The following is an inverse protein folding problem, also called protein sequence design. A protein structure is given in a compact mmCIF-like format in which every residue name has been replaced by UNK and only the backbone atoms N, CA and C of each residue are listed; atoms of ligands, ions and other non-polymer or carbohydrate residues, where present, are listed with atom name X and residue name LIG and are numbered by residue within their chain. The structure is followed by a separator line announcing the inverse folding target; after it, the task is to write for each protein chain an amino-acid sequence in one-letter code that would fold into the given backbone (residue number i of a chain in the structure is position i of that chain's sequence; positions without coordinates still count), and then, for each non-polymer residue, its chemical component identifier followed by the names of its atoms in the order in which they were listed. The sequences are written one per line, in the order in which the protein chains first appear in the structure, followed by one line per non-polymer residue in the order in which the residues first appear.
data_IF_166077076765
#
_entry.id   IF_166077076765
#
_cell.length_a   1.000
_cell.length_b   1.000
_cell.length_c   1.000
_cell.angle_alpha   90.00
_cell.angle_beta   90.00
_cell.angle_gamma   90.00
#
_symmetry.space_group_name_H-M   'P 1'
#
loop_
_entity.id
_entity.type
_entity.pdbx_description
1 polymer ?
#
# COMPACT_ATOMS: atom_id res chain seq x y z
N UNK A 1 37.44 52.49 -74.90
CA UNK A 1 35.56 52.22 -74.43
C UNK A 1 35.93 51.86 -72.65
N UNK A 2 35.00 52.56 -72.68
CA UNK A 2 35.17 53.36 -71.15
C UNK A 2 34.38 52.11 -70.11
N UNK A 3 35.21 51.57 -68.93
CA UNK A 3 34.58 52.21 -67.39
C UNK A 3 33.38 52.30 -67.07
N UNK A 4 33.92 51.35 -65.80
CA UNK A 4 32.84 51.06 -64.27
C UNK A 4 33.10 50.23 -63.78
N UNK A 5 33.38 50.21 -62.88
CA UNK A 5 32.95 50.39 -61.28
C UNK A 5 32.33 48.76 -60.37
N UNK A 6 32.81 48.50 -59.75
CA UNK A 6 33.23 48.61 -58.21
C UNK A 6 32.41 48.24 -57.06
N UNK A 7 33.59 47.52 -56.48
CA UNK A 7 32.99 47.20 -55.03
C UNK A 7 31.82 46.05 -54.05
N UNK A 8 32.39 44.89 -53.65
CA UNK A 8 31.78 44.52 -52.54
C UNK A 8 32.53 42.88 -52.00
N UNK A 9 33.70 43.13 -51.33
CA UNK A 9 33.94 42.99 -50.06
C UNK A 9 32.50 41.98 -49.30
N UNK A 10 32.72 41.20 -48.85
CA UNK A 10 32.43 40.31 -47.48
C UNK A 10 30.89 39.89 -47.65
N UNK A 11 30.98 38.20 -47.71
CA UNK A 11 30.16 37.40 -47.12
C UNK A 11 30.43 35.93 -47.80
N UNK A 12 32.02 35.56 -47.64
CA UNK A 12 31.34 33.97 -47.31
C UNK A 12 32.24 33.26 -45.93
N UNK A 13 32.34 34.07 -45.45
CA UNK A 13 32.88 33.42 -43.71
C UNK A 13 31.94 33.76 -42.86
N UNK A 14 30.82 33.14 -42.70
CA UNK A 14 29.52 33.46 -41.68
C UNK A 14 28.82 31.90 -41.60
N UNK A 15 29.32 30.83 -42.29
CA UNK A 15 27.90 29.87 -42.31
C UNK A 15 28.01 28.81 -41.98
N UNK A 16 29.25 28.99 -41.07
CA UNK A 16 30.10 27.72 -40.58
C UNK A 16 29.55 27.81 -39.17
N UNK A 17 28.81 28.14 -38.67
CA UNK A 17 28.55 28.36 -36.88
C UNK A 17 27.01 28.63 -36.74
N UNK A 18 26.36 27.75 -37.27
CA UNK A 18 24.43 27.77 -36.86
C UNK A 18 24.29 27.16 -36.24
N UNK A 19 23.73 26.59 -35.28
CA UNK A 19 22.74 25.24 -34.57
C UNK A 19 22.79 24.15 -34.06
N UNK A 20 23.89 24.31 -33.26
CA UNK A 20 24.45 23.37 -32.21
C UNK A 20 23.29 23.49 -30.84
N UNK A 21 22.09 24.21 -30.93
CA UNK A 21 21.50 24.03 -30.11
C UNK A 21 19.95 23.32 -30.07
N UNK A 22 20.32 22.06 -29.65
CA UNK A 22 19.27 21.06 -29.57
C UNK A 22 17.88 21.77 -28.96
N UNK A 23 16.96 22.57 -29.57
CA UNK A 23 16.19 22.98 -28.58
C UNK A 23 15.36 21.68 -27.71
N UNK A 24 15.40 22.57 -26.21
CA UNK A 24 14.41 21.77 -25.31
C UNK A 24 13.36 20.94 -25.20
N UNK A 25 12.53 21.93 -26.04
CA UNK A 25 11.12 21.28 -26.66
C UNK A 25 11.10 20.07 -27.69
N UNK A 26 12.40 19.52 -28.70
CA UNK A 26 12.80 18.95 -29.12
C UNK A 26 13.53 17.97 -28.74
N UNK A 27 14.62 18.02 -27.90
CA UNK A 27 14.48 17.01 -26.80
C UNK A 27 13.62 16.12 -25.78
N UNK A 28 13.31 17.34 -25.27
CA UNK A 28 12.02 16.99 -24.23
C UNK A 28 11.06 16.20 -25.29
N UNK A 29 10.69 15.91 -26.42
CA UNK A 29 9.49 15.25 -27.21
C UNK A 29 10.01 14.47 -28.00
N UNK A 30 11.39 14.34 -28.30
CA UNK A 30 11.94 13.07 -28.71
C UNK A 30 11.87 12.32 -27.35
N UNK A 31 12.36 12.61 -26.63
CA UNK A 31 12.48 11.75 -24.63
C UNK A 31 10.92 11.54 -25.10
N UNK A 32 10.12 11.89 -25.16
CA UNK A 32 8.81 11.50 -24.86
C UNK A 32 8.57 10.76 -25.48
N UNK A 33 8.56 10.68 -27.02
CA UNK A 33 8.68 9.64 -28.31
C UNK A 33 8.83 8.46 -27.84
N UNK A 34 10.19 8.33 -27.74
CA UNK A 34 11.10 7.18 -27.40
C UNK A 34 10.43 6.59 -25.82
N UNK A 35 9.90 7.35 -25.06
CA UNK A 35 9.39 6.66 -23.61
C UNK A 35 7.81 6.18 -24.30
N UNK A 36 7.49 6.59 -24.91
CA UNK A 36 6.10 5.93 -25.55
C UNK A 36 6.34 5.02 -26.21
N UNK A 37 7.36 4.72 -26.83
CA UNK A 37 7.93 3.64 -28.08
C UNK A 37 8.44 2.66 -26.88
N UNK A 38 9.11 2.82 -26.46
CA UNK A 38 9.22 1.49 -25.35
C UNK A 38 8.57 1.40 -24.64
N UNK A 39 7.29 2.03 -23.89
CA UNK A 39 6.10 1.83 -23.29
C UNK A 39 5.10 0.96 -24.26
N UNK A 40 4.97 1.32 -25.10
CA UNK A 40 3.92 0.41 -26.26
C UNK A 40 4.79 -0.49 -27.10
N UNK A 41 6.01 -0.96 -27.01
CA UNK A 41 6.41 -2.22 -27.14
C UNK A 41 5.68 -3.56 -26.57
N UNK A 42 5.81 -4.57 -26.98
CA UNK A 42 5.06 -5.19 -27.03
C UNK A 42 5.20 -6.74 -27.41
N UNK A 43 6.91 -6.83 -27.18
CA UNK A 43 7.71 -8.09 -27.08
C UNK A 43 7.02 -8.85 -25.91
N UNK A 44 7.40 -10.51 -26.20
CA UNK A 44 7.06 -11.28 -25.06
C UNK A 44 8.06 -11.11 -23.69
N UNK A 45 9.04 -10.47 -23.53
CA UNK A 45 10.05 -10.44 -22.55
C UNK A 45 9.45 -9.11 -21.74
N UNK A 46 9.16 -8.15 -22.83
CA UNK A 46 9.39 -6.68 -21.98
C UNK A 46 8.08 -6.65 -21.27
N UNK A 47 6.84 -7.88 -21.92
CA UNK A 47 5.23 -7.89 -21.32
C UNK A 47 5.54 -8.64 -19.85
N UNK A 48 6.55 -9.58 -19.83
CA UNK A 48 7.51 -10.09 -18.19
C UNK A 48 7.72 -9.10 -17.21
N UNK A 49 8.89 -8.41 -18.15
CA UNK A 49 9.58 -6.83 -17.78
C UNK A 49 8.28 -6.02 -16.78
N UNK A 50 7.27 -5.90 -17.90
CA UNK A 50 6.18 -4.78 -16.85
C UNK A 50 5.31 -5.25 -15.77
N UNK A 51 4.94 -6.78 -16.16
CA UNK A 51 4.59 -7.43 -14.93
C UNK A 51 5.31 -7.70 -13.91
N UNK A 52 6.18 -7.92 -14.04
CA UNK A 52 7.29 -7.61 -12.85
C UNK A 52 7.70 -6.47 -12.06
N UNK A 53 8.09 -5.70 -12.63
CA UNK A 53 7.77 -4.23 -12.42
C UNK A 53 6.37 -3.89 -11.59
N UNK A 54 5.48 -4.49 -12.01
CA UNK A 54 4.15 -4.02 -11.46
C UNK A 54 3.77 -5.14 -10.37
N UNK A 55 4.50 -6.10 -10.33
CA UNK A 55 4.41 -7.17 -8.69
C UNK A 55 5.16 -6.09 -7.82
N UNK A 56 6.41 -5.72 -7.98
CA UNK A 56 7.60 -4.83 -7.33
C UNK A 56 7.02 -3.86 -6.85
N UNK A 57 6.19 -2.82 -7.51
CA UNK A 57 5.54 -1.97 -7.04
C UNK A 57 4.47 -2.09 -6.22
N UNK A 58 3.66 -3.11 -6.69
CA UNK A 58 2.82 -3.32 -5.63
C UNK A 58 2.97 -3.78 -4.62
N UNK A 59 3.83 -5.08 -4.36
CA UNK A 59 4.52 -5.65 -3.07
C UNK A 59 4.86 -4.26 -2.16
N UNK A 60 5.90 -3.46 -2.94
CA UNK A 60 6.11 -2.17 -1.97
C UNK A 60 5.47 -1.09 -1.70
N UNK A 61 4.60 -0.43 -2.22
CA UNK A 61 3.31 -0.16 -2.20
C UNK A 61 2.14 -0.67 -0.53
N UNK A 62 1.70 -2.02 -0.50
CA UNK A 62 1.56 -2.68 0.14
C UNK A 62 2.00 -2.57 1.11
N UNK A 63 3.31 -3.29 1.21
CA UNK A 63 4.04 -3.73 2.56
C UNK A 63 4.67 -2.30 3.16
N UNK A 64 4.76 -1.27 2.41
CA UNK A 64 5.23 0.15 3.06
C UNK A 64 3.67 0.69 3.57
N UNK A 65 2.84 0.51 2.98
CA UNK A 65 1.43 0.76 3.54
C UNK A 65 0.97 0.02 5.06
N UNK A 66 1.33 -1.17 4.78
CA UNK A 66 1.03 -1.81 5.81
C UNK A 66 1.72 -1.43 7.27
N UNK A 67 3.32 -1.23 7.01
CA UNK A 67 4.21 -0.82 8.29
C UNK A 67 3.88 0.43 8.61
N UNK A 68 3.73 1.52 8.04
CA UNK A 68 2.74 3.22 8.18
C UNK A 68 1.62 2.70 9.25
N UNK A 69 0.85 2.06 8.60
CA UNK A 69 -0.39 1.46 9.31
C UNK A 69 -0.22 1.00 10.71
N UNK A 70 0.36 0.01 10.81
CA UNK A 70 0.92 -0.96 12.24
C UNK A 70 1.69 0.89 12.98
N UNK A 71 2.23 1.95 12.45
CA UNK A 71 3.01 2.81 13.36
C UNK A 71 1.65 3.69 13.25
N UNK A 72 0.55 3.90 12.94
CA UNK A 72 -0.79 4.94 13.10
C UNK A 72 -2.49 4.10 12.50
N UNK A 73 -2.57 3.28 13.35
CA UNK A 73 -3.53 2.97 12.92
C UNK A 73 -5.34 3.86 12.61
N UNK A 74 -4.81 4.59 13.02
CA UNK A 74 -6.07 6.24 13.00
C UNK A 74 -5.87 6.39 11.02
N UNK A 75 -4.56 6.16 10.49
CA UNK A 75 -4.44 6.49 9.24
C UNK A 75 -5.62 5.29 8.15
N UNK A 76 -6.79 5.36 8.25
CA UNK A 76 -7.55 4.56 7.25
C UNK A 76 -7.17 4.86 6.00
N UNK A 77 -6.86 6.43 5.13
CA UNK A 77 -6.86 6.55 4.15
C UNK A 77 -6.12 5.43 3.73
N UNK A 78 -5.24 4.66 4.38
CA UNK A 78 -3.70 3.83 4.17
C UNK A 78 -4.78 2.44 3.45
N UNK A 79 -6.06 1.95 3.70
CA UNK A 79 -6.22 0.88 3.39
C UNK A 79 -6.42 1.16 1.71
N UNK A 80 -6.74 2.08 0.89
CA UNK A 80 -6.49 2.73 -0.48
C UNK A 80 -5.08 2.18 -1.22
N UNK A 81 -4.35 2.63 -1.03
CA UNK A 81 -3.00 2.06 -0.95
C UNK A 81 -2.10 0.99 -0.64
N UNK A 82 -2.67 0.28 0.46
CA UNK A 82 -2.62 -0.96 0.75
C UNK A 82 -3.74 -1.74 -0.21
N UNK A 83 -4.69 -1.69 -0.68
CA UNK A 83 -5.57 -2.52 -1.53
C UNK A 83 -5.10 -2.34 -3.18
N UNK A 84 -4.41 -1.45 -3.64
CA UNK A 84 -3.73 -1.27 -4.95
C UNK A 84 -2.77 -1.63 -4.84
N UNK A 85 -1.83 -1.73 -4.11
CA UNK A 85 0.02 -2.84 -3.76
C UNK A 85 -1.00 -4.33 -3.64
N UNK A 86 -1.33 -4.67 -2.61
CA UNK A 86 -2.37 -6.07 -3.08
C UNK A 86 -2.57 -6.67 -4.89
N UNK A 87 -3.92 -5.89 -4.85
CA UNK A 87 -4.25 -6.48 -6.34
C UNK A 87 -3.38 -6.51 -7.27
N UNK A 88 -2.29 -5.42 -7.55
CA UNK A 88 -1.73 -4.92 -8.10
C UNK A 88 -0.92 -6.39 -8.66
N UNK A 89 -0.05 -7.07 -7.54
CA UNK A 89 0.33 -8.16 -7.48
C UNK A 89 0.07 -9.21 -8.49
N UNK A 90 -1.20 -9.12 -8.42
CA UNK A 90 -1.72 -10.05 -9.30
C UNK A 90 -2.71 -9.86 -10.56
N UNK A 91 -3.10 -8.36 -10.20
CA UNK A 91 -3.55 -7.76 -11.51
C UNK A 91 -2.67 -7.61 -12.80
N UNK A 92 -0.98 -7.16 -12.26
CA UNK A 92 -0.45 -6.47 -13.31
C UNK A 92 -0.02 -7.59 -14.29
N UNK A 93 0.42 -9.23 -13.85
CA UNK A 93 0.34 -10.43 -14.53
C UNK A 93 -0.80 -10.73 -15.41
N UNK A 94 -1.65 -10.68 -14.97
CA UNK A 94 -2.84 -10.87 -15.51
C UNK A 94 -2.95 -10.23 -16.74
N UNK A 95 -3.10 -8.66 -16.74
CA UNK A 95 -3.47 -7.45 -17.55
C UNK A 95 -2.48 -7.75 -18.62
N UNK A 96 -1.15 -8.04 -18.03
CA UNK A 96 0.33 -7.59 -19.44
C UNK A 96 0.27 -8.95 -20.11
N UNK A 97 0.01 -10.58 -19.48
CA UNK A 97 0.34 -11.32 -20.02
C UNK A 97 -0.48 -12.36 -20.49
N UNK A 98 -1.94 -12.00 -19.82
CA UNK A 98 -2.94 -12.90 -20.58
C UNK A 98 -4.30 -11.69 -20.76
N UNK A 99 -4.79 -10.57 -20.54
CA UNK A 99 -5.77 -9.83 -21.12
C UNK A 99 -5.02 -8.78 -21.91
N UNK A 100 -4.41 -8.16 -22.30
CA UNK A 100 -3.62 -7.58 -23.32
C UNK A 100 -3.33 -8.15 -24.14
N UNK A 101 -2.26 -9.33 -24.56
CA UNK A 101 -2.37 -10.67 -25.50
C UNK A 101 -3.59 -11.01 -26.30
N UNK A 102 -4.47 -11.23 -25.41
CA UNK A 102 -5.69 -12.20 -25.87
C UNK A 102 -6.85 -10.92 -26.98
N UNK A 103 -6.83 -9.96 -26.15
CA UNK A 103 -7.62 -8.57 -26.20
C UNK A 103 -6.76 -8.33 -27.84
N UNK A 104 -5.90 -7.88 -27.97
CA UNK A 104 -5.25 -7.85 -29.46
C UNK A 104 -5.35 -9.10 -30.29
N UNK A 105 -5.01 -10.10 -29.93
CA UNK A 105 -6.06 -11.64 -30.83
C UNK A 105 -7.03 -11.10 -31.32
N UNK A 106 -8.15 -10.77 -30.27
CA UNK A 106 -9.72 -10.96 -30.57
C UNK A 106 -10.02 -9.35 -31.09
N UNK A 107 -9.18 -8.34 -31.35
CA UNK A 107 -9.69 -6.91 -31.59
C UNK A 107 -9.26 -7.31 -33.33
N UNK A 108 -8.49 -8.15 -33.67
CA UNK A 108 -8.37 -8.83 -35.31
C UNK A 108 -9.71 -9.94 -36.07
N UNK A 109 -9.94 -10.21 -35.40
CA UNK A 109 -11.55 -11.16 -35.08
C UNK A 109 -12.57 -10.68 -35.72
N UNK A 110 -13.26 -10.96 -36.17
CA UNK A 110 -15.11 -10.04 -36.72
C UNK A 110 -15.75 -10.45 -35.92
N UNK A 111 -17.07 -9.59 -35.66
CA UNK A 111 -18.37 -9.83 -34.90
C UNK A 111 -17.84 -9.50 -33.50
N UNK A 112 -18.87 -10.13 -32.54
CA UNK A 112 -18.52 -9.86 -31.09
C UNK A 112 -17.23 -10.47 -30.76
N UNK A 113 -16.48 -10.87 -31.05
CA UNK A 113 -15.08 -11.49 -30.82
C UNK A 113 -14.29 -9.82 -30.67
N UNK A 114 -14.87 -9.09 -32.06
CA UNK A 114 -13.94 -7.46 -32.28
C UNK A 114 -14.14 -6.77 -31.23
N UNK A 115 -15.65 -6.74 -30.86
CA UNK A 115 -15.81 -5.66 -30.00
C UNK A 115 -15.53 -5.84 -28.29
N UNK A 116 -15.33 -7.23 -28.40
CA UNK A 116 -14.81 -7.80 -26.77
C UNK A 116 -13.33 -7.57 -26.83
N UNK A 117 -12.63 -7.66 -27.93
CA UNK A 117 -11.41 -7.34 -27.40
C UNK A 117 -11.10 -5.69 -27.49
N UNK A 118 -11.69 -5.05 -28.16
CA UNK A 118 -11.81 -3.63 -27.88
C UNK A 118 -12.23 -3.04 -26.26
N UNK A 119 -13.40 -3.81 -25.82
CA UNK A 119 -13.76 -3.52 -24.38
C UNK A 119 -12.75 -3.83 -22.88
N UNK A 120 -12.02 -5.34 -23.45
CA UNK A 120 -11.34 -5.77 -22.48
C UNK A 120 -10.62 -5.54 -21.33
N UNK A 121 -9.68 -4.40 -22.20
CA UNK A 121 -8.55 -4.11 -21.28
C UNK A 121 -9.09 -2.83 -20.05
N UNK A 122 -9.94 -2.20 -20.56
CA UNK A 122 -11.03 -0.77 -20.03
C UNK A 122 -11.49 -1.79 -18.99
N UNK A 123 -12.43 -2.47 -19.34
CA UNK A 123 -13.38 -3.50 -18.25
C UNK A 123 -12.69 -4.08 -17.29
N UNK A 124 -11.17 -4.69 -17.32
CA UNK A 124 -10.32 -5.20 -16.50
C UNK A 124 -10.22 -4.14 -15.51
N UNK A 125 -9.72 -2.72 -15.97
CA UNK A 125 -8.63 -1.40 -15.15
C UNK A 125 -10.23 -0.93 -14.66
N UNK A 126 -11.63 -1.18 -15.23
CA UNK A 126 -12.52 -0.93 -14.47
C UNK A 126 -12.74 -1.48 -12.76
N UNK A 127 -12.52 -2.70 -13.44
CA UNK A 127 -13.02 -3.83 -12.04
C UNK A 127 -11.87 -3.75 -11.18
N UNK A 128 -10.40 -3.24 -11.60
CA UNK A 128 -9.28 -3.05 -10.75
C UNK A 128 -9.53 -2.00 -9.62
N UNK A 129 -9.89 -1.11 -10.64
CA UNK A 129 -10.51 0.70 -9.63
C UNK A 129 -11.71 0.12 -8.32
N UNK A 130 -12.66 -0.51 -9.04
CA UNK A 130 -13.50 -0.54 -8.42
C UNK A 130 -13.99 -1.65 -6.93
N UNK A 131 -12.65 -2.60 -7.49
CA UNK A 131 -11.71 -3.71 -6.41
C UNK A 131 -11.31 -3.05 -5.43
N UNK A 132 -10.09 -1.76 -5.95
CA UNK A 132 -9.22 -1.45 -4.99
C UNK A 132 -10.57 -0.19 -3.86
N UNK A 133 -11.37 0.33 -4.69
CA UNK A 133 -12.45 0.87 -3.65
C UNK A 133 -13.02 -0.01 -2.85
N UNK A 134 -13.90 -1.08 -3.19
CA UNK A 134 -14.44 -2.39 -2.22
C UNK A 134 -13.54 -2.54 -1.05
N UNK A 135 -12.19 -3.16 -1.43
CA UNK A 135 -11.25 -3.48 -0.50
C UNK A 135 -11.06 -2.16 0.56
N UNK A 136 -10.43 -1.25 -0.14
CA UNK A 136 -9.65 0.09 0.71
C UNK A 136 -11.26 0.70 1.56
N UNK A 137 -12.20 0.56 1.26
CA UNK A 137 -13.50 0.79 2.45
C UNK A 137 -13.73 -0.44 3.36
N UNK A 138 -13.92 -1.69 3.12
CA UNK A 138 -14.06 -2.68 3.34
C UNK A 138 -12.34 -3.89 3.80
N UNK A 139 -11.75 -3.25 4.34
CA UNK A 139 -10.37 -3.93 4.41
C UNK A 139 -10.18 -5.45 4.68
N UNK A 140 -10.21 -6.69 3.95
CA UNK A 140 -10.36 -7.78 4.34
C UNK A 140 -8.79 -8.06 4.88
N UNK A 141 -8.84 -9.12 6.08
CA UNK A 141 -7.55 -9.48 6.87
C UNK A 141 -6.74 -10.66 6.18
N UNK A 142 -6.60 -10.67 4.74
CA UNK A 142 -5.51 -11.40 4.23
C UNK A 142 -4.66 -9.86 3.52
N UNK A 143 -5.26 -9.15 3.41
CA UNK A 143 -4.05 -7.35 2.99
C UNK A 143 -4.38 -6.57 3.97
N UNK A 144 -4.28 -7.31 5.25
CA UNK A 144 -3.89 -6.20 6.66
C UNK A 144 -2.87 -7.05 7.25
N UNK A 145 -1.38 -7.03 6.87
CA UNK A 145 -0.44 -7.75 8.51
C UNK A 145 0.06 -6.82 9.54
N UNK A 146 -0.08 -6.90 10.36
CA UNK A 146 0.20 -6.04 11.23
C UNK A 146 1.75 -6.52 12.02
N UNK A 147 2.53 -5.68 11.37
CA UNK A 147 4.05 -6.07 11.54
C UNK A 147 4.80 -6.01 12.93
N UNK A 148 4.10 -5.14 14.09
CA UNK A 148 4.32 -5.17 15.14
C UNK A 148 4.28 -6.26 15.92
N UNK A 149 3.67 -6.65 15.88
CA UNK A 149 3.17 -8.03 16.61
C UNK A 149 4.22 -9.66 16.39
N UNK A 150 4.82 -8.84 15.10
CA UNK A 150 5.95 -10.07 14.31
C UNK A 150 7.62 -9.51 14.75
N UNK A 151 7.80 -8.40 14.86
CA UNK A 151 9.03 -7.74 14.88
C UNK A 151 8.80 -7.25 16.27
N UNK A 152 9.79 -8.38 17.53
CA UNK A 152 9.85 -8.41 18.57
C UNK A 152 10.51 -6.99 19.10
N UNK A 153 9.99 -6.24 20.01
CA UNK A 153 10.32 -5.87 21.47
C UNK A 153 12.22 -5.08 20.48
N UNK A 154 11.85 -3.94 19.87
CA UNK A 154 12.86 -3.10 19.21
C UNK A 154 12.89 -1.81 18.73
N UNK A 155 12.09 -1.26 19.54
CA UNK A 155 12.62 0.39 19.37
C UNK A 155 12.25 1.36 21.15
N UNK A 156 13.02 1.59 21.35
CA UNK A 156 12.71 2.62 22.29
C UNK A 156 12.92 4.33 21.69
N UNK A 157 11.67 4.75 22.30
CA UNK A 157 12.22 5.51 24.02
C UNK A 157 10.96 5.82 24.93
N UNK A 158 10.06 5.16 24.91
CA UNK A 158 9.11 5.08 25.73
C UNK A 158 8.36 3.50 25.67
N UNK A 159 8.82 2.27 26.37
CA UNK A 159 8.02 1.07 25.58
C UNK A 159 7.10 0.53 26.90
N UNK A 160 6.07 1.37 26.76
CA UNK A 160 4.97 0.97 28.27
C UNK A 160 4.72 -0.83 27.91
N UNK A 161 4.81 -1.27 28.65
CA UNK A 161 5.19 -2.86 28.46
C UNK A 161 3.66 -3.47 28.95
N UNK A 162 2.94 -4.13 28.15
CA UNK A 162 1.53 -4.70 28.39
C UNK A 162 1.82 -6.17 29.21
N UNK A 163 2.04 -6.60 30.29
CA UNK A 163 1.98 -7.90 30.42
C UNK A 163 0.29 -8.47 30.44
N UNK A 164 0.01 -9.75 29.71
CA UNK A 164 -1.15 -10.12 29.86
C UNK A 164 -1.40 -11.58 30.41
N UNK A 165 -2.24 -11.86 31.40
CA UNK A 165 -2.64 -13.73 31.80
C UNK A 165 -3.74 -14.00 31.69
N UNK A 166 -3.76 -15.62 31.08
CA UNK A 166 -4.65 -15.84 31.33
C UNK A 166 -5.14 -16.50 32.29
N UNK A 167 -6.65 -17.08 32.33
CA UNK A 167 -6.96 -17.91 33.68
C UNK A 167 -8.04 -19.18 32.58
N UNK A 168 -8.10 -19.83 32.39
CA UNK A 168 -8.66 -21.02 31.81
C UNK A 168 -9.35 -21.47 32.98
N UNK A 169 -10.31 -22.15 32.37
CA UNK A 169 -11.73 -22.79 33.32
C UNK A 169 -13.20 -22.48 33.22
N UNK A 170 -13.87 -22.41 34.16
CA UNK A 170 -14.98 -21.96 34.24
C UNK A 170 -15.45 -20.26 33.72
N UNK A 171 -14.48 -19.30 34.56
CA UNK A 171 -14.87 -17.99 34.51
C UNK A 171 -13.09 -17.81 33.43
N UNK A 172 -13.14 -18.27 32.16
CA UNK A 172 -12.03 -18.26 31.33
C UNK A 172 -11.97 -16.26 31.29
N UNK A 173 -10.83 -15.88 31.70
CA UNK A 173 -10.64 -14.79 31.08
C UNK A 173 -9.32 -14.26 31.01
N UNK A 174 -8.83 -13.06 30.86
CA UNK A 174 -7.46 -12.76 30.27
C UNK A 174 -7.47 -11.15 30.99
N UNK A 175 -6.09 -10.91 32.30
CA UNK A 175 -6.32 -9.77 32.39
C UNK A 175 -5.10 -9.84 32.25
N UNK A 176 -4.77 -8.14 31.98
CA UNK A 176 -3.81 -6.97 31.61
C UNK A 176 -3.11 -5.86 32.19
N UNK A 177 -2.36 -5.50 32.46
CA UNK A 177 -1.66 -4.68 33.26
C UNK A 177 -0.60 -3.59 32.32
N UNK A 178 -0.59 -2.26 32.66
CA UNK A 178 0.58 -2.02 31.65
C UNK A 178 1.34 -1.47 33.27
N UNK A 179 3.11 -2.29 33.03
CA UNK A 179 3.40 -1.74 33.79
C UNK A 179 4.43 -0.40 33.44
N UNK A 180 4.07 0.03 32.79
CA UNK A 180 5.12 1.67 32.49
C UNK A 180 3.29 2.57 31.96
N UNK A 181 3.65 3.78 32.28
CA UNK A 181 2.29 4.50 32.05
C UNK A 181 2.55 6.51 31.44
N UNK A 182 4.30 6.45 31.41
CA UNK A 182 5.02 7.31 31.17
C UNK A 182 3.93 7.87 29.96
N UNK A 183 3.30 9.03 29.49
CA UNK A 183 2.72 9.24 28.10
C UNK A 183 1.40 8.74 27.87
N UNK A 184 1.03 7.98 28.75
CA UNK A 184 -0.62 7.48 28.89
C UNK A 184 -1.46 8.15 29.47
N UNK A 185 -2.57 8.50 28.22
CA UNK A 185 -3.55 8.98 29.74
C UNK A 185 -4.77 8.57 29.40
N UNK A 186 -4.76 7.13 28.57
CA UNK A 186 -5.90 6.20 28.68
C UNK A 186 -5.58 4.87 27.92
N UNK A 187 -6.21 3.47 27.95
CA UNK A 187 -6.18 3.05 27.83
C UNK A 187 -8.10 2.28 26.56
N UNK A 188 -7.48 1.90 25.69
CA UNK A 188 -8.71 1.40 24.80
C UNK A 188 -8.63 0.62 24.35
N UNK A 189 -9.50 -0.75 24.87
CA UNK A 189 -9.44 -1.98 24.72
C UNK A 189 -10.73 -2.25 23.74
N UNK A 190 -9.97 -2.64 22.15
CA UNK A 190 -10.81 -3.23 20.93
C UNK A 190 -10.97 -4.71 20.93
N UNK A 191 -12.33 -4.87 20.41
CA UNK A 191 -12.36 -6.81 19.88
C UNK A 191 -13.32 -7.02 19.04
N UNK A 192 -13.38 -7.36 17.87
CA UNK A 192 -14.13 -7.60 17.10
C UNK A 192 -14.12 -6.22 15.75
N UNK A 193 -13.61 -5.49 16.37
CA UNK A 193 -13.49 -4.32 15.86
C UNK A 193 -14.09 -2.62 16.46
N UNK A 194 -15.10 -3.40 17.65
CA UNK A 194 -15.76 -2.80 18.60
C UNK A 194 -15.14 -2.31 20.20
N UNK A 195 -15.05 -1.42 20.45
CA UNK A 195 -14.86 -0.97 21.61
C UNK A 195 -15.10 -1.75 22.80
N UNK A 196 -14.70 -2.33 23.35
CA UNK A 196 -15.07 -3.39 24.92
C UNK A 196 -15.00 -2.84 26.10
N UNK A 197 -13.62 -1.92 26.19
CA UNK A 197 -13.33 -1.40 27.46
C UNK A 197 -12.64 0.00 26.94
N UNK A 198 -12.51 1.28 28.33
CA UNK A 198 -11.65 2.18 28.27
C UNK A 198 -11.10 2.64 30.13
N UNK A 199 -10.26 2.42 29.90
CA UNK A 199 -9.16 2.75 31.38
C UNK A 199 -8.54 4.07 31.09
N UNK A 200 -9.25 4.73 31.91
CA UNK A 200 -9.26 6.28 31.79
C UNK A 200 -8.04 6.89 32.78
N UNK A 201 -7.92 6.22 33.70
CA UNK A 201 -6.76 6.47 35.13
C UNK A 201 -6.03 5.30 35.29
N UNK A 202 -4.96 5.13 36.04
CA UNK A 202 -3.79 4.83 36.70
C UNK A 202 -4.20 3.89 37.85
N UNK A 203 -3.90 2.99 38.48
CA UNK A 203 -3.12 1.89 37.35
C UNK A 203 -4.28 1.16 36.46
N UNK A 204 -3.71 1.37 35.03
CA UNK A 204 -4.18 0.64 33.84
C UNK A 204 -4.22 -0.65 33.87
N UNK A 205 -4.90 -0.98 34.79
CA UNK A 205 -5.61 -2.55 34.46
C UNK A 205 -7.09 -2.99 34.40
N UNK A 206 -6.94 -4.16 33.45
CA UNK A 206 -7.87 -4.61 32.98
C UNK A 206 -8.62 -5.83 32.91
N UNK A 207 -9.53 -6.92 32.80
CA UNK A 207 -10.22 -8.09 32.46
C UNK A 207 -10.92 -7.80 31.39
N UNK A 208 -10.75 -9.16 30.50
CA UNK A 208 -11.55 -9.49 29.68
C UNK A 208 -11.95 -11.09 29.75
N UNK A 209 -13.18 -11.19 29.62
CA UNK A 209 -13.67 -12.64 29.66
C UNK A 209 -13.83 -13.16 28.09
N UNK A 210 -13.53 -13.92 28.34
CA UNK A 210 -13.27 -15.05 26.89
C UNK A 210 -14.88 -15.18 26.01
N UNK A 211 -15.40 -14.51 26.47
CA UNK A 211 -16.79 -14.42 25.84
C UNK A 211 -17.07 -13.14 25.27
N UNK A 212 -16.06 -12.26 25.43
CA UNK A 212 -16.20 -10.68 25.17
C UNK A 212 -14.92 -10.45 24.03
N UNK A 213 -13.98 -11.34 23.82
CA UNK A 213 -13.14 -11.95 23.06
C UNK A 213 -13.81 -11.97 21.64
N UNK A 214 -14.16 -11.09 20.77
CA UNK A 214 -14.67 -11.79 19.29
C UNK A 214 -13.33 -12.30 18.54
N UNK A 215 -13.93 -13.11 17.60
CA UNK A 215 -13.44 -13.80 17.00
C UNK A 215 -13.20 -13.51 15.16
N UNK A 216 -11.83 -13.11 14.60
CA UNK A 216 -11.23 -12.64 13.63
C UNK A 216 -10.79 -13.41 12.80
N UNK A 217 -10.88 -14.33 11.30
CA UNK A 217 -10.29 -15.02 10.68
C UNK A 217 -10.01 -16.26 11.79
N UNK A 218 -11.21 -16.66 12.59
CA UNK A 218 -11.25 -18.06 13.14
C UNK A 218 -10.54 -17.90 14.78
N UNK A 219 -9.74 -16.58 14.81
CA UNK A 219 -8.76 -16.90 16.13
C UNK A 219 -9.05 -15.44 16.95
N UNK A 220 -9.57 -15.86 18.11
CA UNK A 220 -10.20 -15.23 19.11
C UNK A 220 -9.11 -13.92 19.43
N UNK A 221 -9.31 -13.07 19.26
CA UNK A 221 -8.11 -11.67 19.48
C UNK A 221 -8.69 -10.05 20.28
N UNK A 222 -7.81 -9.70 20.58
CA UNK A 222 -8.26 -8.12 21.13
C UNK A 222 -6.99 -7.27 20.70
N UNK A 223 -7.05 -6.04 20.93
CA UNK A 223 -6.44 -5.02 20.84
C UNK A 223 -6.37 -3.99 21.70
N UNK A 224 -5.34 -3.60 22.13
CA UNK A 224 -5.12 -2.94 23.46
C UNK A 224 -4.51 -1.43 22.64
N UNK A 225 -5.41 0.20 22.35
CA UNK A 225 -4.50 1.00 22.24
C UNK A 225 -4.53 1.94 23.36
N UNK A 226 -3.36 1.88 23.24
CA UNK A 226 -2.78 3.55 24.20
C UNK A 226 -2.58 4.87 23.51
N UNK A 227 -3.52 5.94 24.55
CA UNK A 227 -3.39 6.97 23.95
C UNK A 227 -3.14 7.87 25.30
N UNK A 228 -2.31 9.17 24.62
CA UNK A 228 -2.02 10.60 25.20
C UNK A 228 -3.26 11.09 25.93
N UNK A 229 -3.38 12.11 26.98
CA UNK A 229 -3.65 13.15 27.40
C UNK A 229 -4.83 13.60 26.39
N UNK A 230 -4.50 14.17 25.39
CA UNK A 230 -4.99 14.52 23.96
C UNK A 230 -5.42 13.38 23.30
N UNK A 231 -5.83 12.39 23.43
CA UNK A 231 -6.41 11.45 23.06
C UNK A 231 -5.60 10.94 21.49
N UNK A 232 -4.12 11.15 21.59
CA UNK A 232 -3.01 10.82 20.27
C UNK A 232 -2.82 9.75 20.56
N UNK A 233 -2.80 8.64 19.09
CA UNK A 233 -2.15 7.21 19.57
C UNK A 233 -0.93 7.67 19.81
N UNK A 234 -0.66 6.90 20.72
CA UNK A 234 0.65 6.54 21.72
C UNK A 234 1.39 4.78 20.96
N UNK A 235 0.50 3.81 21.26
CA UNK A 235 0.82 2.38 20.86
C UNK A 235 -0.60 1.23 20.77
N UNK A 236 -0.47 0.57 20.20
CA UNK A 236 -1.06 -0.63 19.98
C UNK A 236 -0.39 -1.92 19.91
N UNK A 237 -1.56 -2.87 20.99
CA UNK A 237 -0.97 -4.36 21.23
C UNK A 237 -2.06 -5.34 20.68
N UNK A 238 -1.73 -5.75 19.98
CA UNK A 238 -2.61 -6.82 19.21
C UNK A 238 -2.10 -8.55 20.35
N UNK A 239 -3.33 -9.01 20.67
CA UNK A 239 -3.24 -10.61 21.65
C UNK A 239 -4.00 -11.23 21.00
N UNK A 240 -3.85 -12.28 20.99
CA UNK A 240 -4.21 -14.22 20.56
C UNK A 240 -4.70 -14.45 21.61
N UNK A 241 -5.36 -14.92 22.01
CA UNK A 241 -6.03 -16.03 23.58
C UNK A 241 -5.14 -16.83 23.58
N UNK A 242 -5.28 -17.47 22.15
CA UNK A 242 -4.14 -18.42 22.22
C UNK A 242 -2.73 -19.02 22.34
N UNK A 243 -2.28 -17.68 22.62
CA UNK A 243 -0.57 -17.57 22.75
C UNK A 243 -0.50 -16.73 24.02
N UNK A 244 -1.61 -16.27 24.75
CA UNK A 244 -1.57 -15.69 25.97
C UNK A 244 -1.02 -16.29 27.10
N UNK A 245 0.16 -16.36 28.02
CA UNK A 245 0.44 -17.37 29.03
C UNK A 245 -0.29 -17.95 30.36
N UNK A 246 -0.61 -18.46 30.58
CA UNK A 246 -1.34 -19.12 31.67
C UNK A 246 -1.34 -18.51 32.83
N UNK A 247 -1.80 -18.31 33.80
CA UNK A 247 -1.24 -17.69 34.67
C UNK A 247 -1.48 -18.68 35.95
N UNK A 248 0.23 -18.87 36.48
CA UNK A 248 0.70 -19.82 37.33
C UNK A 248 0.26 -20.08 38.63
N UNK A 249 -0.88 -21.00 38.47
CA UNK A 249 -1.11 -20.82 40.31
C UNK A 249 0.05 -21.01 41.48
#
# INVERSE_FOLDING_TARGET
MTDERGDASTSASTNAAADTGVSLTAAVSSAWSTVKTVYWANSPSWRVLKSGALVFLGFFVWAGSNILYSYNGSLDALHYPMAYGFLLIGYGPVHHLVVIPLALKWRRSDGLRATLGKRLPNGMLVAFVAAILVLGTFPAGAMTVDFQSQLGDGSADVDPELSCVKTTGGDARVDCELASSEGVGRVVVESGGETVRTVEDPPYEFSLSASEVGEIVGEKQFTVRLEDEDGTFVRRYTRRLAVVPEATE
#
